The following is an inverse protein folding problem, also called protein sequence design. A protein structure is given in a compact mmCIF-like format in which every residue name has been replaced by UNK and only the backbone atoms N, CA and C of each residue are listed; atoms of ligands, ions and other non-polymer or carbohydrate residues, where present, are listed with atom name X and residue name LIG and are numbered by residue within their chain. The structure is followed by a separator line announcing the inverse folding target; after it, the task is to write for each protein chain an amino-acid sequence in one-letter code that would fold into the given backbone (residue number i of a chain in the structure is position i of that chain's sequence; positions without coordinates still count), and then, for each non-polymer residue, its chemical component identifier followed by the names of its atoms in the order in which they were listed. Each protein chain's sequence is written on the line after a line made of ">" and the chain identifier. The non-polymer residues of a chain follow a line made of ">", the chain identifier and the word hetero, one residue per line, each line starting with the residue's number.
data_IF_302648580255
#
_entry.id   IF_302648580255
#
_cell.length_a   1.000
_cell.length_b   1.000
_cell.length_c   1.000
_cell.angle_alpha   90.00
_cell.angle_beta   90.00
_cell.angle_gamma   90.00
#
_symmetry.space_group_name_H-M   'P 1'
#
loop_
_entity.id
_entity.type
_entity.pdbx_description
1 polymer ?
#
# COMPACT_ATOMS: atom_id res chain seq x y z
N UNK A 1 -7.85 -19.03 -7.87
CA UNK A 1 -9.80 -18.32 -7.44
C UNK A 1 -9.14 -17.29 -8.27
N UNK A 2 -10.43 -16.80 -8.75
CA UNK A 2 -10.51 -14.97 -9.25
C UNK A 2 -10.51 -14.31 -7.71
N UNK A 3 -9.41 -13.17 -7.66
CA UNK A 3 -9.34 -12.55 -6.64
C UNK A 3 -10.59 -11.27 -6.50
N UNK A 4 -10.59 -11.58 -4.88
CA UNK A 4 -12.00 -10.79 -4.73
C UNK A 4 -11.67 -9.01 -4.21
N UNK A 5 -13.09 -8.33 -4.58
CA UNK A 5 -12.43 -6.73 -4.28
C UNK A 5 -13.73 -6.46 -3.64
N UNK A 6 -13.84 -5.67 -2.33
CA UNK A 6 -14.78 -5.25 -1.70
C UNK A 6 -14.74 -3.32 -2.60
N UNK A 7 -15.90 -2.89 -2.62
CA UNK A 7 -16.40 -1.94 -2.98
C UNK A 7 -17.32 -1.22 -1.75
N UNK A 8 -16.87 -0.07 -1.25
CA UNK A 8 -17.41 0.31 0.12
C UNK A 8 -17.88 1.90 -0.95
N UNK A 9 -19.07 2.18 -1.06
CA UNK A 9 -19.35 3.42 -2.01
C UNK A 9 -20.57 3.74 -1.80
N UNK A 10 -21.02 4.84 -1.67
CA UNK A 10 -22.77 4.94 -1.21
C UNK A 10 -23.62 5.55 -2.64
N UNK A 11 -22.76 6.09 -3.56
CA UNK A 11 -23.37 5.98 -5.01
C UNK A 11 -23.84 4.97 -5.72
N UNK A 12 -25.10 4.45 -5.75
CA UNK A 12 -25.23 2.87 -6.09
C UNK A 12 -24.34 3.08 -7.79
N UNK A 13 -24.92 4.29 -8.57
CA UNK A 13 -24.21 4.59 -9.94
C UNK A 13 -23.31 4.22 -9.80
N UNK A 14 -22.17 4.58 -9.61
CA UNK A 14 -20.82 4.36 -9.33
C UNK A 14 -20.53 3.28 -9.35
N UNK A 15 -20.69 2.36 -7.91
CA UNK A 15 -20.93 1.67 -7.32
C UNK A 15 -21.28 -0.02 -8.25
N UNK A 16 -22.41 0.22 -9.38
CA UNK A 16 -22.76 -0.67 -10.34
C UNK A 16 -21.53 -0.35 -11.41
N UNK A 17 -21.52 0.61 -12.22
CA UNK A 17 -20.55 1.13 -13.11
C UNK A 17 -18.83 0.23 -12.67
N UNK A 18 -18.13 0.52 -11.75
CA UNK A 18 -16.82 0.11 -11.44
C UNK A 18 -17.68 -1.41 -11.30
N UNK A 19 -18.49 -1.86 -10.03
CA UNK A 19 -18.51 -3.51 -10.43
C UNK A 19 -18.41 -4.36 -11.60
N UNK A 20 -19.27 -3.52 -12.50
CA UNK A 20 -19.26 -4.58 -13.82
C UNK A 20 -18.50 -4.26 -14.52
N UNK A 21 -17.57 -3.45 -14.47
CA UNK A 21 -16.17 -3.13 -14.74
C UNK A 21 -15.21 -4.32 -14.56
N UNK A 22 -15.15 -4.11 -12.85
CA UNK A 22 -14.21 -5.31 -12.52
C UNK A 22 -14.54 -6.43 -13.17
N UNK A 23 -15.93 -7.08 -12.55
CA UNK A 23 -16.56 -7.86 -12.66
C UNK A 23 -15.95 -8.62 -14.63
N UNK A 24 -15.42 -7.69 -15.33
CA UNK A 24 -15.29 -7.98 -16.70
C UNK A 24 -14.03 -8.43 -16.61
N UNK A 25 -13.61 -8.17 -16.00
CA UNK A 25 -11.39 -8.03 -15.48
C UNK A 25 -11.27 -9.58 -14.71
N UNK A 26 -12.48 -10.43 -14.91
CA UNK A 26 -12.01 -11.59 -13.80
C UNK A 26 -11.92 -11.38 -12.63
N UNK A 27 -12.21 -10.22 -11.82
CA UNK A 27 -12.42 -10.49 -10.45
C UNK A 27 -14.47 -10.86 -10.20
N UNK A 28 -14.17 -11.13 -8.59
CA UNK A 28 -15.11 -11.08 -7.67
C UNK A 28 -15.15 -10.05 -6.98
N UNK A 29 -16.51 -9.13 -7.20
CA UNK A 29 -16.66 -8.03 -7.22
C UNK A 29 -18.60 -8.42 -5.52
N UNK A 30 -17.90 -7.37 -4.38
CA UNK A 30 -18.72 -7.66 -3.21
C UNK A 30 -18.86 -6.05 -3.18
N UNK A 31 -20.03 -5.37 -2.95
CA UNK A 31 -20.41 -3.83 -3.24
C UNK A 31 -21.15 -3.83 -1.37
N UNK A 32 -20.78 -2.54 -0.62
CA UNK A 32 -21.61 -1.80 0.19
C UNK A 32 -21.32 -0.73 0.40
N UNK A 33 -22.48 0.04 0.94
CA UNK A 33 -22.58 1.63 1.09
C UNK A 33 -22.17 2.21 2.11
N UNK A 34 -21.90 1.22 3.53
CA UNK A 34 -21.32 1.93 4.77
C UNK A 34 -20.18 1.02 5.38
N UNK A 35 -19.29 1.82 6.10
CA UNK A 35 -18.39 1.44 6.91
C UNK A 35 -18.75 0.55 7.26
N UNK A 36 -19.79 -0.02 8.40
CA UNK A 36 -20.26 -0.95 8.93
C UNK A 36 -20.50 -1.82 8.42
N UNK A 37 -20.93 -1.93 7.36
CA UNK A 37 -21.64 -3.14 6.89
C UNK A 37 -20.07 -3.60 5.65
N UNK A 38 -19.00 -2.78 5.50
CA UNK A 38 -17.80 -3.21 5.41
C UNK A 38 -16.58 -3.79 6.03
N UNK A 39 -17.08 -3.23 7.30
CA UNK A 39 -16.04 -3.88 8.51
C UNK A 39 -16.38 -4.96 8.87
N UNK A 40 -18.20 -5.40 9.29
CA UNK A 40 -18.93 -7.00 8.84
C UNK A 40 -18.35 -7.87 7.87
N UNK A 41 -18.06 -7.30 6.59
CA UNK A 41 -17.39 -8.31 5.74
C UNK A 41 -16.21 -8.63 6.03
N UNK A 42 -15.18 -7.97 6.77
CA UNK A 42 -13.66 -7.97 6.77
C UNK A 42 -13.89 -8.65 7.62
N UNK A 43 -14.45 -9.27 8.76
CA UNK A 43 -14.75 -10.41 10.32
C UNK A 43 -14.85 -11.82 9.42
N UNK A 44 -15.28 -11.68 7.99
CA UNK A 44 -15.89 -12.63 7.56
C UNK A 44 -15.13 -13.58 6.25
N UNK A 45 -14.30 -12.61 5.68
CA UNK A 45 -13.84 -13.01 4.77
C UNK A 45 -12.76 -12.19 3.98
N UNK A 46 -11.92 -12.35 3.76
CA UNK A 46 -10.58 -11.61 2.91
C UNK A 46 -10.62 -11.20 1.57
N UNK A 47 -10.08 -9.61 1.23
CA UNK A 47 -10.31 -9.08 0.73
C UNK A 47 -9.09 -8.85 -0.12
N UNK A 48 -8.76 -8.91 -1.59
CA UNK A 48 -7.66 -8.93 -2.33
C UNK A 48 -7.28 -7.06 -2.20
N UNK A 49 -8.34 -6.47 -2.66
CA UNK A 49 -8.21 -5.30 -2.89
C UNK A 49 -9.47 -4.65 -2.39
N UNK A 50 -9.44 -3.18 -1.25
CA UNK A 50 -10.83 -2.73 -1.17
C UNK A 50 -10.78 -0.91 -1.83
N UNK A 51 -12.00 -0.87 -2.75
CA UNK A 51 -12.08 0.58 -3.18
C UNK A 51 -13.10 0.97 -2.64
N UNK A 52 -12.33 2.17 -1.52
CA UNK A 52 -13.14 2.89 -0.55
C UNK A 52 -13.12 4.62 -0.66
N UNK A 53 -14.48 4.97 -0.86
CA UNK A 53 -14.83 6.24 -0.62
C UNK A 53 -14.72 6.98 1.02
N UNK A 54 -14.58 8.28 1.03
CA UNK A 54 -13.99 8.70 1.84
C UNK A 54 -15.18 9.15 2.62
N UNK A 55 -16.33 10.11 1.65
CA UNK A 55 -17.19 10.10 1.85
C UNK A 55 -19.28 9.35 1.83
N UNK A 56 -18.90 8.47 3.77
CA UNK A 56 -19.68 7.76 3.37
C UNK A 56 -20.65 8.23 4.46
N UNK A 57 -22.35 7.65 4.51
CA UNK A 57 -22.96 8.12 5.61
C UNK A 57 -22.62 7.36 6.71
N UNK A 58 -21.94 6.90 7.20
CA UNK A 58 -21.99 6.31 8.66
C UNK A 58 -20.51 7.02 9.36
N UNK A 59 -19.84 7.18 8.33
CA UNK A 59 -18.34 8.55 8.95
C UNK A 59 -17.83 8.51 7.80
N UNK A 60 -16.28 8.46 8.26
CA UNK A 60 -15.32 9.16 7.29
C UNK A 60 -14.43 7.93 7.01
N UNK A 61 -14.32 7.73 5.92
CA UNK A 61 -14.00 6.59 5.23
C UNK A 61 -12.08 6.54 5.54
N UNK A 62 -11.54 7.25 5.97
CA UNK A 62 -10.27 7.31 6.44
C UNK A 62 -9.97 6.40 8.13
N UNK A 63 -11.11 6.58 8.52
CA UNK A 63 -11.24 5.72 10.11
C UNK A 63 -11.08 4.15 9.56
N UNK A 64 -11.94 3.79 8.60
CA UNK A 64 -11.62 2.48 8.13
C UNK A 64 -10.56 1.81 7.96
N UNK A 65 -9.19 2.51 7.17
CA UNK A 65 -8.04 2.37 6.74
C UNK A 65 -7.28 1.61 7.19
N UNK A 66 -6.95 2.08 9.03
CA UNK A 66 -6.52 1.32 9.87
C UNK A 66 -7.23 0.03 10.52
N UNK A 67 -8.34 0.40 10.32
CA UNK A 67 -9.73 -0.78 10.71
C UNK A 67 -8.90 -2.54 9.60
N UNK A 68 -9.08 -2.23 8.26
CA UNK A 68 -8.80 -2.89 7.31
C UNK A 68 -7.68 -3.43 7.56
N UNK A 69 -6.35 -2.47 7.45
CA UNK A 69 -4.52 -3.15 7.62
C UNK A 69 -4.68 -3.62 9.03
N UNK A 70 -5.15 -3.76 10.28
CA UNK A 70 -5.12 -4.52 11.26
C UNK A 70 -5.97 -5.74 11.31
N UNK A 71 -6.51 -6.62 10.51
CA UNK A 71 -7.25 -7.52 10.09
C UNK A 71 -6.39 -8.11 9.24
N UNK A 72 -6.40 -7.44 8.00
CA UNK A 72 -5.70 -8.65 6.82
C UNK A 72 -4.78 -7.20 6.49
N UNK A 73 -3.45 -7.62 6.94
CA UNK A 73 -2.15 -6.71 6.48
C UNK A 73 -2.22 -6.30 4.91
N UNK A 74 -2.19 -7.36 4.38
CA UNK A 74 -1.80 -7.30 2.65
C UNK A 74 -2.98 -7.13 1.86
N UNK A 75 -4.14 -6.94 2.26
CA UNK A 75 -5.32 -5.93 1.60
C UNK A 75 -4.92 -4.77 0.83
N UNK A 76 -4.53 -4.69 -0.49
CA UNK A 76 -4.48 -3.21 -1.01
C UNK A 76 -5.64 -2.31 -0.89
N UNK A 77 -6.00 -1.42 -0.26
CA UNK A 77 -6.60 0.13 -0.37
C UNK A 77 -6.36 0.95 -1.01
N UNK A 78 -7.12 1.07 -1.88
CA UNK A 78 -7.39 2.14 -2.75
C UNK A 78 -8.62 3.24 -2.26
N UNK A 79 -8.09 4.73 -2.14
CA UNK A 79 -9.25 5.28 -1.82
C UNK A 79 -9.54 5.99 -3.50
N UNK A 80 -11.04 6.61 -3.43
CA UNK A 80 -12.16 6.59 -4.56
C UNK A 80 -12.53 7.92 -3.53
N UNK A 81 -12.01 9.27 -3.84
CA UNK A 81 -13.35 10.07 -2.99
C UNK A 81 -12.42 11.06 -4.18
N UNK A 82 -13.84 12.35 -3.74
CA UNK A 82 -13.68 14.26 -4.59
C UNK A 82 -13.12 14.86 -3.41
N UNK A 83 -12.58 14.42 -2.40
CA UNK A 83 -11.58 15.44 -1.90
C UNK A 83 -10.26 15.24 -2.31
N UNK A 84 -10.21 16.53 -3.27
CA UNK A 84 -8.62 16.38 -3.71
C UNK A 84 -7.92 17.17 -3.15
N UNK A 85 -7.83 17.70 -1.78
CA UNK A 85 -6.77 18.37 -1.79
C UNK A 85 -5.49 17.79 -0.90
N UNK A 86 -4.26 18.11 -0.89
CA UNK A 86 -3.05 17.70 -0.61
C UNK A 86 -3.02 16.84 0.35
N UNK A 87 -3.43 17.23 1.86
CA UNK A 87 -3.67 17.32 3.00
C UNK A 87 -4.76 15.75 3.07
N UNK A 88 -5.36 15.66 2.58
CA UNK A 88 -6.77 14.46 2.97
C UNK A 88 -5.73 13.36 1.89
N UNK A 89 -5.05 13.28 0.60
CA UNK A 89 -4.29 12.51 0.29
C UNK A 89 -3.20 11.86 1.13
N UNK A 90 -2.30 12.83 1.40
CA UNK A 90 -1.34 12.63 2.40
C UNK A 90 -1.72 11.51 4.00
N UNK A 91 -2.79 12.09 4.41
CA UNK A 91 -3.74 11.68 5.50
C UNK A 91 -3.90 9.92 5.03
N UNK A 92 -4.74 9.91 3.86
CA UNK A 92 -4.78 8.95 3.41
C UNK A 92 -3.76 7.50 3.07
N UNK A 93 -2.68 7.92 2.71
CA UNK A 93 -1.68 7.77 2.73
C UNK A 93 -0.77 7.02 3.58
N UNK A 94 -0.67 7.80 4.72
CA UNK A 94 0.15 7.71 6.33
C UNK A 94 -0.79 7.34 6.69
N UNK A 95 -2.43 6.71 6.71
CA UNK A 95 -3.03 5.98 7.56
C UNK A 95 -2.73 4.33 6.76
N UNK A 96 -2.18 4.48 5.74
CA UNK A 96 -1.68 2.69 5.39
C UNK A 96 -2.47 2.64 3.66
N UNK A 97 -3.77 3.71 3.51
CA UNK A 97 -3.84 3.32 1.81
C UNK A 97 -2.65 3.06 1.04
N UNK A 98 -2.81 2.26 0.04
CA UNK A 98 -2.08 1.65 -0.94
C UNK A 98 -2.04 2.79 -2.34
N UNK A 99 -2.99 3.43 -2.42
CA UNK A 99 -3.28 4.45 -3.51
C UNK A 99 -4.19 5.24 -3.21
N UNK A 100 -4.58 6.39 -3.99
CA UNK A 100 -5.26 7.50 -4.07
C UNK A 100 -5.80 7.86 -5.61
N UNK A 101 -7.17 7.39 -5.76
CA UNK A 101 -7.54 8.19 -7.23
C UNK A 101 -9.06 9.12 -6.66
N UNK A 102 -8.67 10.35 -7.28
CA UNK A 102 -9.36 11.85 -6.83
C UNK A 102 -10.66 11.48 -7.95
N UNK A 103 -12.23 11.68 -7.48
CA UNK A 103 -13.57 11.87 -8.84
C UNK A 103 -13.48 12.91 -9.08
N UNK A 104 -13.24 13.10 -10.45
CA UNK A 104 -14.01 12.14 -11.43
C UNK A 104 -13.08 11.81 -12.14
N UNK A 105 -12.77 10.36 -12.44
CA UNK A 105 -11.98 9.31 -13.15
C UNK A 105 -12.07 7.95 -13.66
N UNK A 106 -11.33 8.04 -14.93
CA UNK A 106 -11.91 6.73 -15.61
C UNK A 106 -11.55 5.65 -15.29
N UNK A 107 -12.38 4.91 -15.53
CA UNK A 107 -12.22 3.02 -15.53
C UNK A 107 -11.03 2.32 -15.93
N UNK A 108 -10.55 3.05 -16.87
CA UNK A 108 -9.10 2.24 -17.65
C UNK A 108 -7.74 2.78 -16.54
N UNK A 109 -8.29 3.64 -15.72
CA UNK A 109 -6.70 4.41 -14.58
C UNK A 109 -7.28 3.16 -13.65
N UNK A 110 -8.37 3.25 -13.11
CA UNK A 110 -8.86 2.79 -11.64
C UNK A 110 -8.12 1.10 -12.22
N UNK A 111 -8.70 0.33 -13.13
CA UNK A 111 -7.93 -1.11 -13.75
C UNK A 111 -6.58 -1.20 -13.64
N UNK A 112 -5.78 0.06 -14.24
CA UNK A 112 -4.30 0.42 -14.27
C UNK A 112 -3.59 -0.01 -12.78
N UNK A 113 -4.18 0.47 -11.61
CA UNK A 113 -4.17 1.01 -10.44
C UNK A 113 -4.07 -0.43 -9.92
N UNK A 114 -5.44 -0.94 -9.68
CA UNK A 114 -5.96 -2.22 -9.08
C UNK A 114 -4.71 -3.07 -9.84
N UNK A 115 -4.59 -3.51 -11.17
CA UNK A 115 -3.22 -4.35 -11.78
C UNK A 115 -2.13 -4.17 -11.01
N UNK A 116 -1.70 -2.85 -10.91
CA UNK A 116 -0.38 -2.35 -10.21
C UNK A 116 -0.38 -2.63 -9.15
N UNK A 117 -1.06 -3.02 -8.11
CA UNK A 117 -1.46 -3.22 -6.73
C UNK A 117 -1.42 -4.60 -6.51
N UNK A 118 -1.95 -5.30 -7.38
CA UNK A 118 -2.16 -6.59 -7.44
C UNK A 118 -0.60 -7.62 -7.48
N UNK A 119 -0.30 -6.73 -8.57
CA UNK A 119 1.48 -7.32 -8.77
C UNK A 119 2.21 -7.20 -7.78
N UNK A 120 2.15 -6.07 -7.17
CA UNK A 120 3.14 -5.54 -5.97
C UNK A 120 2.92 -6.47 -4.65
N UNK A 121 1.29 -7.05 -4.58
CA UNK A 121 1.18 -7.68 -3.11
C UNK A 121 1.22 -9.02 -3.52
N UNK A 122 0.70 -9.53 -4.91
CA UNK A 122 0.02 -10.99 -5.18
C UNK A 122 0.95 -11.82 -6.21
N UNK A 123 1.73 -11.27 -6.92
CA UNK A 123 2.84 -11.44 -7.93
C UNK A 123 4.48 -11.99 -7.56
N UNK A 124 4.80 -11.69 -6.53
CA UNK A 124 6.17 -12.40 -6.51
C UNK A 124 6.17 -13.47 -6.81
N UNK A 125 7.12 -14.06 -7.36
CA UNK A 125 7.75 -15.52 -7.74
C UNK A 125 8.03 -15.67 -6.13
N UNK A 126 8.03 -17.22 -5.70
CA UNK A 126 7.95 -17.31 -4.02
C UNK A 126 10.13 -17.24 -4.22
N UNK A 127 10.42 -15.94 -3.30
CA UNK A 127 11.61 -15.86 -3.61
C UNK A 127 12.04 -15.41 -1.83
N UNK A 128 13.07 -16.17 -1.20
CA UNK A 128 13.34 -15.74 0.14
C UNK A 128 14.37 -14.73 -0.33
N UNK A 129 14.79 -13.42 0.06
CA UNK A 129 15.88 -12.51 -0.31
C UNK A 129 16.23 -12.71 0.72
N UNK A 130 17.70 -12.56 1.22
CA UNK A 130 18.35 -12.70 2.20
C UNK A 130 19.24 -11.33 2.06
N UNK A 131 19.50 -10.43 2.82
CA UNK A 131 20.02 -9.44 3.11
C UNK A 131 21.00 -9.40 4.51
N UNK A 132 21.90 -9.63 4.60
CA UNK A 132 22.53 -10.01 6.09
C UNK A 132 21.80 -10.63 6.80
N UNK A 133 21.06 -10.05 8.36
CA UNK A 133 20.35 -10.64 9.14
C UNK A 133 18.97 -10.80 8.73
N UNK A 134 18.95 -9.38 7.56
CA UNK A 134 17.49 -9.35 7.30
C UNK A 134 16.82 -10.75 6.16
N UNK A 135 15.76 -11.27 6.43
CA UNK A 135 15.34 -12.11 5.33
C UNK A 135 14.06 -12.02 5.14
N UNK A 136 13.24 -11.55 3.55
CA UNK A 136 12.19 -11.58 3.26
C UNK A 136 11.31 -12.55 2.56
N UNK A 137 10.49 -12.96 2.81
CA UNK A 137 9.74 -13.97 2.22
C UNK A 137 8.91 -13.17 1.57
N UNK A 138 9.01 -13.22 0.11
CA UNK A 138 7.71 -12.30 -0.79
C UNK A 138 6.54 -13.19 -0.91
N UNK A 139 6.46 -14.19 -1.09
CA UNK A 139 5.08 -15.20 -0.75
C UNK A 139 4.59 -14.99 0.49
N UNK A 140 4.92 -14.46 1.72
CA UNK A 140 3.83 -14.52 2.49
C UNK A 140 4.14 -13.22 3.10
N UNK A 141 4.56 -12.10 2.59
CA UNK A 141 5.09 -10.60 2.66
C UNK A 141 5.50 -10.81 4.06
N UNK A 142 6.50 -11.51 4.51
CA UNK A 142 7.36 -11.74 6.02
C UNK A 142 8.78 -11.15 6.08
N UNK A 143 9.31 -10.77 6.79
CA UNK A 143 10.28 -10.23 7.40
C UNK A 143 10.79 -11.38 8.74
N UNK A 144 11.86 -11.88 8.69
CA UNK A 144 12.64 -12.09 9.51
C UNK A 144 13.68 -11.16 9.92
N UNK A 145 14.14 -11.05 11.04
CA UNK A 145 15.73 -10.60 11.60
C UNK A 145 16.18 -11.58 12.25
N UNK A 146 17.10 -12.20 11.93
CA UNK A 146 17.78 -13.74 12.41
C UNK A 146 16.74 -15.00 12.73
N UNK A 147 16.21 -15.10 13.72
CA UNK A 147 15.06 -16.00 13.63
C UNK A 147 13.86 -15.36 14.11
N UNK A 148 13.86 -14.41 14.07
CA UNK A 148 12.53 -13.63 14.71
C UNK A 148 11.60 -13.03 13.34
N UNK A 149 10.73 -13.07 12.98
CA UNK A 149 9.56 -12.57 12.55
C UNK A 149 9.26 -11.25 13.19
N UNK A 150 9.32 -9.75 12.15
CA UNK A 150 9.21 -8.59 12.77
C UNK A 150 7.93 -8.50 11.99
N UNK A 151 7.34 -7.38 12.24
CA UNK A 151 6.01 -6.68 11.67
C UNK A 151 6.46 -5.46 11.28
N UNK A 152 5.92 -5.22 9.74
CA UNK A 152 6.12 -4.33 9.30
C UNK A 152 5.24 -3.91 8.89
N UNK A 153 4.59 -2.29 8.56
CA UNK A 153 3.66 -2.19 7.57
C UNK A 153 3.37 -2.40 5.87
N UNK A 154 3.01 -1.97 5.74
CA UNK A 154 2.70 -2.24 3.76
C UNK A 154 4.00 -2.06 3.40
N UNK A 155 3.58 0.00 3.40
CA UNK A 155 5.05 0.83 3.14
C UNK A 155 5.94 0.51 3.75
N UNK A 156 6.52 0.07 4.58
CA UNK A 156 7.85 -0.34 5.06
C UNK A 156 8.36 -1.18 5.00
N UNK A 157 7.68 -2.28 4.11
CA UNK A 157 8.12 -3.22 3.78
C UNK A 157 8.48 -3.43 2.37
N UNK A 158 7.25 -3.04 1.49
CA UNK A 158 7.62 -2.27 -0.13
C UNK A 158 8.99 -1.28 -0.01
N UNK A 159 9.09 -0.31 0.76
CA UNK A 159 10.37 0.14 0.59
C UNK A 159 11.42 -0.53 1.44
N UNK A 160 11.54 -1.24 2.08
CA UNK A 160 12.59 -2.42 2.15
C UNK A 160 12.80 -3.83 1.40
N UNK A 161 11.69 -3.98 0.57
CA UNK A 161 11.87 -5.23 -0.12
C UNK A 161 12.59 -4.41 -1.49
N UNK A 162 12.09 -3.36 -2.13
CA UNK A 162 13.13 -2.21 -3.44
C UNK A 162 14.10 -2.01 -2.49
N UNK A 163 14.59 -1.60 -1.31
CA UNK A 163 15.86 -1.25 -1.09
C UNK A 163 16.79 -2.78 -1.29
N UNK A 164 16.24 -3.89 -1.07
CA UNK A 164 16.88 -5.43 -1.07
C UNK A 164 17.13 -5.49 -2.18
N UNK A 165 16.11 -5.09 -3.00
CA UNK A 165 16.37 -5.69 -4.68
C UNK A 165 17.40 -5.00 -5.46
N UNK A 166 17.24 -3.72 -4.86
CA UNK A 166 18.52 -2.18 -5.85
C UNK A 166 19.57 -2.55 -4.45
N UNK A 167 20.00 -3.75 -3.60
CA UNK A 167 21.06 -3.35 -2.80
C UNK A 167 22.49 -2.71 -3.72
N UNK A 168 23.20 -2.07 -2.67
CA UNK A 168 24.38 -0.97 -3.42
C UNK A 168 24.10 0.47 -4.48
N UNK A 169 22.61 0.56 -5.08
CA UNK A 169 22.47 1.44 -5.49
C UNK A 169 21.96 2.34 -4.88
N UNK A 170 22.04 3.54 -5.42
CA UNK A 170 21.47 4.67 -4.97
C UNK A 170 19.86 5.04 -5.67
N UNK A 171 19.15 5.15 -4.91
CA UNK A 171 18.04 5.39 -5.12
C UNK A 171 17.50 7.02 -4.42
N UNK A 172 17.26 7.26 -5.66
CA UNK A 172 16.61 8.84 -5.98
C UNK A 172 15.15 9.09 -4.59
N UNK A 173 14.70 10.11 -4.26
CA UNK A 173 13.66 10.03 -3.37
C UNK A 173 12.26 9.92 -4.19
N UNK A 174 12.73 10.24 -5.48
CA UNK A 174 11.23 10.22 -6.54
C UNK A 174 11.10 8.42 -6.70
N UNK A 175 12.06 7.88 -7.23
CA UNK A 175 12.16 6.88 -7.51
C UNK A 175 11.58 5.77 -6.19
N UNK A 176 12.01 5.85 -4.66
CA UNK A 176 11.38 5.18 -4.05
C UNK A 176 9.59 5.67 -3.44
N UNK A 177 9.60 6.56 -3.73
CA UNK A 177 8.25 7.23 -4.14
C UNK A 177 7.10 6.82 -5.05
N UNK A 178 7.70 6.74 -6.33
CA UNK A 178 6.94 6.56 -7.36
C UNK A 178 7.09 4.91 -7.38
N UNK A 179 7.87 4.19 -6.92
CA UNK A 179 7.94 2.47 -6.05
C UNK A 179 6.80 2.27 -5.30
N UNK A 180 6.49 2.73 -4.70
CA UNK A 180 5.94 2.86 -2.82
C UNK A 180 3.97 3.35 -3.22
N UNK A 181 4.27 4.85 -4.10
CA UNK A 181 2.70 5.01 -3.93
C UNK A 181 2.44 5.13 -5.34
N UNK A 182 3.24 5.10 -6.25
CA UNK A 182 2.75 5.18 -8.06
C UNK A 182 3.13 6.83 -8.85
N UNK A 183 3.28 6.52 -10.04
CA UNK A 183 3.46 7.77 -10.90
C UNK A 183 2.76 8.79 -10.57
N UNK A 184 1.44 8.73 -10.50
CA UNK A 184 0.39 9.57 -10.23
C UNK A 184 0.74 10.64 -9.12
N UNK A 185 1.33 10.35 -8.09
CA UNK A 185 1.74 11.26 -6.99
C UNK A 185 2.71 12.33 -7.15
N UNK A 186 3.25 12.43 -8.18
CA UNK A 186 3.48 13.71 -8.72
C UNK A 186 3.18 14.90 -7.89
N UNK A 187 2.27 15.35 -7.52
CA UNK A 187 1.89 16.64 -7.03
C UNK A 187 2.12 17.01 -5.76
N UNK A 188 2.64 15.69 -4.71
CA UNK A 188 3.28 15.99 -3.44
C UNK A 188 4.52 16.26 -3.15
N UNK A 189 5.00 17.41 -2.58
CA UNK A 189 6.69 17.33 -1.66
C UNK A 189 6.81 16.51 -1.51
N UNK A 190 7.57 15.67 -1.95
CA UNK A 190 7.90 13.80 -1.50
C UNK A 190 8.89 13.71 -1.13
N UNK A 191 9.60 14.91 -0.47
CA UNK A 191 10.96 15.17 -0.03
C UNK A 191 10.90 14.51 2.09
N UNK A 192 9.64 15.43 2.51
CA UNK A 192 9.16 15.42 3.98
C UNK A 192 8.51 13.87 4.41
N UNK A 193 7.72 13.41 3.20
CA UNK A 193 6.85 12.38 3.36
C UNK A 193 8.09 11.08 3.22
N UNK A 194 8.48 11.30 2.42
CA UNK A 194 9.94 9.55 2.22
C UNK A 194 11.03 9.30 3.61
N UNK A 195 11.30 11.17 3.62
CA UNK A 195 12.14 10.93 5.12
C UNK A 195 11.66 10.40 6.03
N UNK A 196 9.90 10.49 6.38
CA UNK A 196 9.02 10.05 7.37
C UNK A 196 9.25 8.69 7.30
N UNK A 197 9.13 7.96 6.59
CA UNK A 197 8.93 6.59 6.24
C UNK A 197 10.68 5.84 6.40
N UNK A 198 11.27 6.28 5.46
CA UNK A 198 12.61 5.90 6.27
C UNK A 198 13.20 5.69 7.32
N UNK A 199 12.80 7.15 7.87
CA UNK A 199 13.66 6.85 9.26
C UNK A 199 12.90 6.27 10.32
N UNK A 200 11.48 6.04 10.15
CA UNK A 200 10.82 4.87 10.60
C UNK A 200 11.05 3.51 10.06
N UNK A 201 11.69 3.02 9.10
CA UNK A 201 12.01 1.84 9.01
C UNK A 201 13.60 1.85 9.44
N UNK A 202 14.54 2.87 9.22
CA UNK A 202 15.50 2.91 9.83
C UNK A 202 15.55 2.58 11.43
N UNK A 203 15.10 2.87 12.11
CA UNK A 203 14.47 3.08 13.56
C UNK A 203 14.19 1.35 13.93
N UNK A 204 13.40 1.25 13.41
CA UNK A 204 13.20 -0.27 13.21
C UNK A 204 13.81 -1.62 13.14
N UNK A 205 14.93 -0.74 11.81
CA UNK A 205 15.76 -2.23 11.54
C UNK A 205 16.72 -2.02 12.61
N UNK A 206 17.15 -0.49 13.06
CA UNK A 206 18.50 -0.85 14.41
C UNK A 206 18.00 -1.71 15.24
N UNK A 207 16.58 -1.61 15.82
CA UNK A 207 16.23 -1.89 16.98
C UNK A 207 16.56 -3.36 16.79
N UNK A 208 16.08 -4.49 15.65
CA UNK A 208 16.15 -5.47 15.86
C UNK A 208 17.69 -6.24 15.47
N UNK A 209 18.61 -5.15 14.68
CA UNK A 209 19.50 -5.62 14.28
C UNK A 209 21.03 -4.99 14.70
N UNK A 210 20.50 -4.01 15.51
CA UNK A 210 21.83 -3.06 15.97
C UNK A 210 22.14 -1.90 15.70
N UNK A 211 22.15 -2.12 13.79
CA UNK A 211 22.65 -2.03 12.63
C UNK A 211 21.96 -0.94 11.75
N UNK A 212 22.67 0.21 11.09
CA UNK A 212 22.27 1.06 10.25
C UNK A 212 22.40 0.62 9.02
N UNK A 213 21.49 0.18 8.16
CA UNK A 213 21.96 -0.79 6.92
C UNK A 213 21.51 0.40 5.90
N UNK A 214 20.51 1.69 5.93
CA UNK A 214 19.80 2.81 5.39
C UNK A 214 20.78 3.89 5.39
N UNK A 215 21.69 4.34 4.63
CA UNK A 215 22.98 5.76 4.58
C UNK A 215 22.19 6.29 3.49
N UNK A 216 22.01 7.60 4.22
CA UNK A 216 21.93 8.55 3.17
C UNK A 216 23.22 9.50 2.20
N UNK A 217 22.81 9.48 0.94
CA UNK A 217 23.60 9.91 0.08
C UNK A 217 23.35 11.33 0.01
N UNK A 218 24.30 12.69 0.30
CA UNK A 218 23.87 13.71 0.79
C UNK A 218 23.74 14.22 -1.46
N UNK A 219 21.96 14.81 -1.35
CA UNK A 219 21.49 15.43 -2.41
C UNK A 219 21.71 14.61 -3.35
N UNK A 220 22.09 13.14 -3.30
CA UNK A 220 21.35 12.27 -4.38
C UNK A 220 20.33 11.17 -4.04
N UNK A 221 20.09 10.86 -2.59
CA UNK A 221 19.03 9.70 -1.91
C UNK A 221 19.35 9.09 -0.88
N UNK A 222 18.78 7.90 -0.78
CA UNK A 222 19.03 6.73 -0.10
C UNK A 222 20.12 5.32 -0.58
N UNK A 223 20.83 4.73 0.00
CA UNK A 223 21.25 3.64 -0.05
C UNK A 223 20.98 2.35 0.61
N UNK A 224 20.61 1.21 0.32
CA UNK A 224 21.42 -0.17 1.41
C UNK A 224 22.60 -0.26 1.18
N UNK A 225 22.48 -0.74 2.45
CA UNK A 225 24.80 -1.01 2.41
C UNK A 225 24.88 -1.92 3.59
N UNK A 226 25.58 -3.32 3.38
CA UNK A 226 25.65 -4.57 3.98
C UNK A 226 27.37 -4.03 4.55
N UNK A 227 27.89 -3.50 5.44
CA UNK A 227 29.37 -3.34 5.65
C UNK A 227 29.66 -4.65 5.60
#
# INVERSE_FOLDING_TARGET
>A
MKKEILIIEDDLSLQKTVCEFVKNSDFQCTCVQTITAGKSLFEKKFFHIVLLDLGLPDGDGLDCISFIKSIWHDTGVIIISARDKLEDRVDGLNLGADDYLVKPFHLSELNARINALLRRNFQSEKQILDFGEIKIDTQFNQVYIGDKQVDFSRKEFDLLLYFIENKNKVLTKESLFEHVWGENSIFMDNSDFIYTHINRLRKKLKTHTGENYIKTVHGFGYKLDNR
#
